data_IF_483456450323
#
_entry.id   IF_483456450323
#
_cell.length_a   1.000
_cell.length_b   1.000
_cell.length_c   1.000
_cell.angle_alpha   90.00
_cell.angle_beta   90.00
_cell.angle_gamma   90.00
#
_symmetry.space_group_name_H-M   'P 1'
#
loop_
_entity.id
_entity.type
_entity.pdbx_description
1 polymer ?
#
# COMPACT_ATOMS: atom_id res chain seq x y z
N UNK A 1 -55.42 -3.35 26.96
CA UNK A 1 -54.57 -2.23 26.75
C UNK A 1 -53.34 -2.83 27.10
N UNK A 2 -52.84 -3.24 27.97
CA UNK A 2 -51.36 -3.58 28.31
C UNK A 2 -51.04 -4.41 27.59
N UNK A 3 -51.56 -5.57 26.79
CA UNK A 3 -50.65 -6.49 25.91
C UNK A 3 -50.48 -5.71 24.45
N UNK A 4 -51.75 -5.19 24.05
CA UNK A 4 -51.28 -4.21 22.69
C UNK A 4 -50.28 -3.24 22.96
N UNK A 5 -50.69 -2.72 24.27
CA UNK A 5 -49.11 -1.51 24.19
C UNK A 5 -47.81 -2.43 24.40
N UNK A 6 -47.75 -3.26 24.93
CA UNK A 6 -46.60 -4.35 24.73
C UNK A 6 -46.02 -5.06 23.64
N UNK A 7 -47.09 -5.39 22.68
CA UNK A 7 -46.62 -5.73 21.37
C UNK A 7 -46.46 -4.88 20.35
N UNK A 8 -47.37 -3.74 20.22
CA UNK A 8 -46.80 -2.17 19.61
C UNK A 8 -45.48 -1.64 20.02
N UNK A 9 -45.01 -2.15 21.25
CA UNK A 9 -43.37 -1.96 21.77
C UNK A 9 -42.28 -2.86 21.19
N UNK A 10 -42.82 -4.08 21.17
CA UNK A 10 -41.95 -5.13 20.96
C UNK A 10 -41.91 -4.77 18.56
N UNK A 11 -43.06 -4.44 18.83
CA UNK A 11 -43.02 -4.47 16.89
C UNK A 11 -42.33 -3.43 16.68
N UNK A 12 -42.28 -2.22 16.95
CA UNK A 12 -41.47 -1.04 16.80
C UNK A 12 -39.76 -1.44 17.49
N UNK A 13 -39.71 -2.15 17.80
CA UNK A 13 -38.11 -2.55 18.52
C UNK A 13 -37.59 -3.67 17.04
N UNK A 14 -38.41 -4.31 16.65
CA UNK A 14 -38.06 -5.05 15.68
C UNK A 14 -37.40 -4.15 14.07
N UNK A 15 -38.64 -3.47 14.23
CA UNK A 15 -38.71 -2.42 12.67
C UNK A 15 -37.29 -1.50 13.08
N UNK A 16 -37.14 -0.89 14.11
CA UNK A 16 -35.57 -0.25 14.49
C UNK A 16 -34.88 -1.26 14.17
N UNK A 17 -34.71 -2.29 14.69
CA UNK A 17 -33.22 -3.47 14.80
C UNK A 17 -33.49 -3.78 12.73
N UNK A 18 -34.25 -4.04 12.24
CA UNK A 18 -34.16 -4.24 10.82
C UNK A 18 -33.93 -2.92 9.99
N UNK A 19 -34.08 -2.03 10.38
CA UNK A 19 -33.78 -0.43 10.20
C UNK A 19 -32.05 -0.66 9.82
N UNK A 20 -31.73 -0.43 11.69
CA UNK A 20 -30.36 -0.59 11.83
C UNK A 20 -29.63 -1.70 11.05
N UNK A 21 -30.11 -2.68 10.68
CA UNK A 21 -29.42 -4.03 10.04
C UNK A 21 -29.41 -3.34 8.39
N UNK A 22 -30.48 -2.70 7.95
CA UNK A 22 -30.44 -2.31 6.05
C UNK A 22 -29.66 -1.38 6.27
N UNK A 23 -29.55 0.10 7.00
CA UNK A 23 -28.49 0.93 7.20
C UNK A 23 -27.05 0.32 7.05
N UNK A 24 -26.81 -0.66 7.66
CA UNK A 24 -25.44 -1.38 8.46
C UNK A 24 -24.92 -1.77 7.06
N UNK A 25 -26.05 -2.49 6.48
CA UNK A 25 -25.49 -3.29 4.89
C UNK A 25 -25.40 -2.38 3.82
N UNK A 26 -26.18 -1.26 4.02
CA UNK A 26 -26.27 0.13 3.11
C UNK A 26 -24.40 0.37 2.85
N UNK A 27 -24.28 0.59 4.07
CA UNK A 27 -22.99 1.61 4.48
C UNK A 27 -21.92 0.78 4.10
N UNK A 28 -22.15 -0.54 3.65
CA UNK A 28 -20.98 -1.52 3.05
C UNK A 28 -20.94 -1.33 1.70
N UNK A 29 -22.21 -1.06 1.13
CA UNK A 29 -21.81 -1.04 -0.25
C UNK A 29 -21.44 0.06 -1.06
N UNK A 30 -20.46 -0.05 -2.31
CA UNK A 30 -19.46 0.43 -2.98
C UNK A 30 -20.60 2.16 -3.25
N UNK A 31 -21.99 1.58 -3.40
CA UNK A 31 -22.32 3.27 -3.66
C UNK A 31 -22.52 4.11 -2.61
N UNK A 32 -22.74 3.50 -1.59
CA UNK A 32 -22.35 4.71 -0.19
C UNK A 32 -21.05 4.90 0.05
N UNK A 33 -19.92 3.96 0.01
CA UNK A 33 -18.35 4.47 -0.57
C UNK A 33 -18.18 5.67 -1.18
N UNK A 34 -19.03 5.96 -2.39
CA UNK A 34 -18.39 6.85 -3.62
C UNK A 34 -19.44 7.96 -3.12
N UNK A 35 -20.85 8.03 -2.48
CA UNK A 35 -21.33 9.06 -2.30
C UNK A 35 -20.51 9.68 -0.96
N UNK A 36 -20.10 8.76 0.35
CA UNK A 36 -19.23 9.58 0.82
C UNK A 36 -17.63 10.16 0.14
N UNK A 37 -17.06 9.32 -0.35
CA UNK A 37 -16.03 9.69 -1.05
C UNK A 37 -16.58 11.69 -1.84
N UNK A 38 -17.64 11.52 -2.48
CA UNK A 38 -18.73 13.02 -3.23
C UNK A 38 -18.74 14.07 -2.19
N UNK A 39 -18.69 13.21 -0.90
CA UNK A 39 -19.24 14.33 -0.25
C UNK A 39 -18.28 15.09 0.68
N UNK A 40 -16.60 14.04 0.14
CA UNK A 40 -15.47 14.67 0.93
C UNK A 40 -14.65 15.15 -0.22
N UNK A 41 -14.68 15.39 -1.14
CA UNK A 41 -14.37 16.30 -2.68
C UNK A 41 -14.95 17.50 -2.13
N UNK A 42 -15.45 18.08 -1.33
CA UNK A 42 -15.76 19.44 -1.69
C UNK A 42 -16.11 20.26 -2.17
N UNK A 43 -15.51 21.23 -2.76
CA UNK A 43 -15.48 22.05 -4.34
C UNK A 43 -14.74 21.25 -5.50
N UNK A 44 -14.16 19.98 -5.04
CA UNK A 44 -13.76 19.37 -6.25
C UNK A 44 -14.66 18.23 -7.04
N UNK A 45 -16.02 17.92 -5.96
CA UNK A 45 -16.94 17.44 -5.88
C UNK A 45 -17.72 17.16 -7.42
N UNK A 46 -17.68 17.96 -8.33
CA UNK A 46 -17.90 18.54 -10.01
C UNK A 46 -16.71 17.65 -10.67
N UNK A 47 -15.48 17.50 -10.62
CA UNK A 47 -14.41 16.82 -11.18
C UNK A 47 -14.64 15.30 -10.68
N UNK A 48 -15.29 15.06 -10.06
CA UNK A 48 -15.40 13.17 -9.31
C UNK A 48 -16.30 13.18 -10.07
N UNK A 49 -17.46 13.77 -10.00
CA UNK A 49 -18.54 13.89 -10.94
C UNK A 49 -18.38 13.34 -12.08
N UNK A 50 -17.64 14.48 -12.43
CA UNK A 50 -17.23 14.31 -14.57
C UNK A 50 -16.46 13.00 -14.72
N UNK A 51 -15.60 12.55 -14.01
CA UNK A 51 -14.76 11.43 -13.85
C UNK A 51 -15.94 9.70 -13.83
N UNK A 52 -16.71 10.11 -12.58
CA UNK A 52 -17.33 8.73 -12.61
C UNK A 52 -18.81 8.52 -13.74
N UNK A 53 -18.87 9.60 -14.10
CA UNK A 53 -19.85 9.68 -15.52
C UNK A 53 -19.22 9.61 -16.62
N UNK A 54 -17.55 9.51 -17.06
CA UNK A 54 -16.85 9.02 -17.48
C UNK A 54 -16.93 7.82 -18.97
N UNK A 55 -16.93 6.63 -18.07
CA UNK A 55 -16.72 5.81 -18.78
C UNK A 55 -17.99 4.97 -18.81
N UNK A 56 -18.84 3.89 -19.95
CA UNK A 56 -19.76 3.30 -19.71
C UNK A 56 -20.10 2.68 -19.01
N UNK A 57 -21.41 2.84 -18.39
CA UNK A 57 -21.76 2.44 -16.88
C UNK A 57 -21.83 0.98 -17.15
N UNK A 58 -21.06 -0.02 -16.45
CA UNK A 58 -21.61 -1.73 -16.60
C UNK A 58 -19.77 -1.84 -16.66
N UNK A 59 -18.89 -1.15 -17.64
CA UNK A 59 -17.79 -1.29 -18.41
C UNK A 59 -16.57 -1.68 -17.39
N UNK A 60 -15.76 -2.35 -17.63
CA UNK A 60 -15.12 -2.77 -16.81
C UNK A 60 -13.79 -1.44 -16.19
N UNK A 61 -14.12 -0.60 -17.05
CA UNK A 61 -13.54 1.06 -16.85
C UNK A 61 -14.16 1.93 -16.25
N UNK A 62 -15.17 1.66 -16.34
CA UNK A 62 -16.48 2.44 -14.92
C UNK A 62 -15.92 1.58 -13.79
N UNK A 63 -15.75 0.31 -13.78
CA UNK A 63 -15.81 -0.21 -12.43
C UNK A 63 -14.95 -0.08 -11.87
N UNK A 64 -13.29 0.33 -12.79
CA UNK A 64 -11.96 0.89 -11.97
C UNK A 64 -12.04 1.88 -12.06
N UNK A 65 -12.73 2.81 -12.25
CA UNK A 65 -12.47 4.48 -11.83
C UNK A 65 -13.76 4.45 -10.74
N UNK A 66 -14.74 3.77 -10.12
CA UNK A 66 -15.88 3.69 -8.98
C UNK A 66 -14.59 3.03 -8.03
N UNK A 67 -13.93 2.40 -8.41
CA UNK A 67 -12.45 1.69 -7.50
C UNK A 67 -11.71 2.83 -6.76
N UNK A 68 -11.39 3.32 -7.66
CA UNK A 68 -10.33 4.34 -7.68
C UNK A 68 -10.71 5.94 -6.73
N UNK A 69 -12.37 6.14 -6.45
CA UNK A 69 -13.09 7.10 -5.94
C UNK A 69 -13.62 6.74 -5.27
N UNK A 70 -13.72 5.39 -4.65
CA UNK A 70 -14.24 4.97 -3.05
C UNK A 70 -13.13 4.55 -2.21
N UNK A 71 -12.03 4.77 -2.50
CA UNK A 71 -10.64 4.33 -1.84
C UNK A 71 -9.46 5.78 -1.84
N UNK A 72 -9.79 6.81 -2.75
CA UNK A 72 -9.35 8.02 -3.15
C UNK A 72 -9.12 8.81 -1.40
N UNK A 73 -10.36 9.14 -0.73
CA UNK A 73 -10.74 9.86 0.49
C UNK A 73 -9.22 9.95 1.65
N UNK A 74 -8.77 8.61 1.40
CA UNK A 74 -7.67 7.63 2.35
C UNK A 74 -6.67 8.66 2.09
N UNK A 75 -6.38 9.02 0.52
CA UNK A 75 -4.93 9.46 0.03
C UNK A 75 -4.46 11.16 -0.08
N UNK A 76 -3.28 11.36 0.22
CA UNK A 76 -2.53 12.21 0.15
C UNK A 76 -1.71 12.55 -0.90
N UNK A 77 -1.09 13.85 -1.23
CA UNK A 77 -0.01 14.23 -1.90
C UNK A 77 0.28 15.33 -1.50
N UNK A 78 1.44 15.14 -1.84
CA UNK A 78 2.51 16.90 -1.67
C UNK A 78 2.34 17.18 -3.24
N UNK A 79 1.93 18.99 -2.77
CA UNK A 79 2.00 20.24 -3.74
C UNK A 79 3.02 20.92 -3.72
N UNK A 80 4.12 21.42 -4.35
CA UNK A 80 4.63 22.15 -4.09
C UNK A 80 4.16 23.91 -4.52
N UNK A 81 4.47 24.19 -3.91
CA UNK A 81 4.43 26.52 -3.49
C UNK A 81 5.32 26.53 -3.59
N UNK A 82 5.96 26.96 -4.55
CA UNK A 82 7.63 27.38 -4.35
C UNK A 82 8.50 26.25 -3.76
N UNK A 83 9.21 26.78 -2.81
CA UNK A 83 9.98 26.07 -1.78
C UNK A 83 9.34 25.45 -0.81
N UNK A 84 7.77 25.65 -0.71
CA UNK A 84 7.68 24.68 0.20
C UNK A 84 6.84 23.45 -0.28
N UNK A 85 6.71 22.38 0.24
CA UNK A 85 5.74 21.94 0.17
C UNK A 85 4.52 21.40 0.96
N UNK A 86 3.47 21.08 0.28
CA UNK A 86 2.12 21.06 1.53
C UNK A 86 1.21 20.28 0.76
N UNK A 87 1.00 18.77 1.80
CA UNK A 87 0.07 18.33 1.57
C UNK A 87 -0.94 18.16 1.85
N UNK A 88 -2.08 17.89 0.20
CA UNK A 88 -3.17 18.25 -0.09
C UNK A 88 -4.25 17.03 0.22
N UNK A 89 -5.45 16.68 0.14
CA UNK A 89 -5.93 15.31 0.07
C UNK A 89 -6.41 15.01 -1.77
N UNK A 90 -5.92 13.86 -2.17
CA UNK A 90 -6.05 13.82 -3.56
C UNK A 90 -7.68 13.95 -3.95
N UNK A 91 -8.85 13.79 -3.47
CA UNK A 91 -10.05 13.82 -3.39
C UNK A 91 -10.70 15.19 -3.97
N UNK A 92 -9.83 16.45 -3.22
CA UNK A 92 -10.35 17.70 -2.62
C UNK A 92 -9.60 18.26 -4.26
N UNK A 93 -8.34 17.57 -4.86
CA UNK A 93 -7.65 18.27 -5.25
C UNK A 93 -7.51 17.46 -7.02
N UNK A 94 -7.50 16.48 -7.24
CA UNK A 94 -7.53 15.52 -8.27
C UNK A 94 -8.57 16.00 -9.43
N UNK A 95 -7.82 16.41 -10.80
CA UNK A 95 -8.96 16.62 -12.16
C UNK A 95 -9.49 15.45 -12.56
N UNK A 96 -10.90 15.47 -12.87
CA UNK A 96 -11.54 14.47 -13.84
C UNK A 96 -10.50 14.09 -15.20
N UNK A 97 -10.03 14.90 -15.69
CA UNK A 97 -8.95 14.50 -17.04
C UNK A 97 -7.99 13.86 -16.76
N UNK A 98 -7.38 14.34 -15.19
CA UNK A 98 -6.09 13.25 -14.76
C UNK A 98 -5.99 11.81 -14.23
N UNK A 99 -7.66 11.59 -13.90
CA UNK A 99 -7.83 10.30 -13.53
C UNK A 99 -8.67 9.47 -14.62
N UNK A 100 -9.18 9.84 -15.41
CA UNK A 100 -9.54 9.59 -17.06
C UNK A 100 -8.83 8.75 -17.75
N UNK A 101 -7.53 9.69 -17.68
CA UNK A 101 -6.19 9.61 -18.20
C UNK A 101 -5.91 8.45 -18.28
N UNK A 102 -5.42 8.40 -16.67
CA UNK A 102 -5.22 7.43 -15.66
C UNK A 102 -5.80 6.15 -15.73
N UNK A 103 -6.94 5.97 -15.70
CA UNK A 103 -8.00 4.49 -16.00
C UNK A 103 -7.77 4.78 -17.27
N UNK A 104 -7.80 5.04 -18.42
CA UNK A 104 -8.14 4.58 -19.52
C UNK A 104 -6.21 3.80 -20.09
N UNK A 105 -5.34 4.55 -19.48
CA UNK A 105 -3.78 4.34 -20.17
C UNK A 105 -3.41 2.79 -19.04
N UNK A 106 -3.89 2.73 -18.40
CA UNK A 106 -3.95 1.44 -17.07
C UNK A 106 -4.52 0.28 -17.56
N UNK A 107 -5.95 0.59 -18.18
CA UNK A 107 -6.62 -0.26 -19.02
C UNK A 107 -5.90 -0.92 -19.97
N UNK A 108 -5.68 0.01 -20.98
CA UNK A 108 -5.14 -0.03 -22.34
C UNK A 108 -3.98 -0.87 -22.33
N UNK A 109 -2.84 -0.54 -21.67
CA UNK A 109 -1.66 -1.44 -21.08
C UNK A 109 -1.65 -2.57 -20.65
N UNK A 110 -2.95 -2.93 -19.50
CA UNK A 110 -2.97 -4.28 -19.02
C UNK A 110 -3.73 -4.96 -20.29
N UNK A 111 -4.81 -4.69 -20.87
CA UNK A 111 -5.49 -5.82 -21.67
C UNK A 111 -4.72 -5.54 -22.86
N UNK A 112 -3.31 -4.73 -23.53
CA UNK A 112 -2.69 -5.46 -24.43
C UNK A 112 -1.04 -5.74 -23.98
N UNK A 113 -0.42 -6.47 -22.78
CA UNK A 113 0.47 -6.95 -22.15
C UNK A 113 0.30 -8.53 -22.15
N UNK A 114 1.09 -9.31 -22.62
CA UNK A 114 1.22 -10.59 -23.39
C UNK A 114 0.87 -11.72 -22.08
N UNK A 115 1.12 -11.22 -21.09
CA UNK A 115 0.53 -11.93 -19.57
C UNK A 115 -0.21 -11.57 -18.92
N UNK A 116 -1.32 -10.92 -19.39
CA UNK A 116 -2.59 -10.63 -19.09
C UNK A 116 -3.34 -11.18 -18.29
N UNK A 117 -3.69 -12.46 -18.97
CA UNK A 117 -4.50 -13.60 -18.40
C UNK A 117 -4.04 -14.27 -16.89
N UNK A 118 -2.45 -13.54 -16.43
CA UNK A 118 -2.31 -13.79 -15.34
C UNK A 118 -2.57 -12.90 -13.95
N UNK A 119 -3.41 -11.94 -14.73
CA UNK A 119 -3.92 -10.42 -14.15
C UNK A 119 -5.30 -10.49 -14.32
N UNK A 120 -5.82 -10.98 -13.07
CA UNK A 120 -7.26 -10.68 -13.00
C UNK A 120 -8.03 -8.91 -12.91
N UNK A 121 -9.06 -9.11 -13.19
CA UNK A 121 -9.59 -7.35 -12.98
C UNK A 121 -9.24 -7.36 -11.50
N UNK A 122 -9.68 -7.63 -10.65
CA UNK A 122 -9.07 -7.36 -9.19
C UNK A 122 -7.54 -6.66 -8.88
N UNK A 123 -7.31 -7.93 -9.11
CA UNK A 123 -5.06 -7.61 -9.26
C UNK A 123 -5.34 -6.67 -10.04
N UNK A 124 -5.42 -6.08 -11.16
CA UNK A 124 -5.14 -5.18 -12.24
C UNK A 124 -5.56 -3.67 -11.45
N UNK A 125 -6.73 -4.04 -10.60
CA UNK A 125 -7.22 -2.64 -9.76
C UNK A 125 -6.88 -2.25 -8.49
N UNK A 126 -6.40 -3.44 -7.88
CA UNK A 126 -5.36 -3.36 -6.83
C UNK A 126 -3.78 -2.42 -7.27
N UNK A 127 -3.22 -3.27 -7.98
CA UNK A 127 -1.96 -3.23 -8.32
C UNK A 127 -1.24 -2.68 -9.45
N UNK A 128 -2.05 -2.69 -10.80
CA UNK A 128 -1.39 -2.23 -11.81
C UNK A 128 -1.99 0.26 -11.93
N UNK A 129 -3.68 -0.33 -11.45
CA UNK A 129 -4.49 0.55 -11.78
C UNK A 129 -4.18 2.10 -10.94
N UNK A 130 -3.70 1.73 -9.69
CA UNK A 130 -3.25 3.31 -8.89
C UNK A 130 -2.53 3.94 -9.53
N UNK A 131 -2.58 5.54 -9.33
CA UNK A 131 -2.02 6.90 -9.89
C UNK A 131 -0.74 6.84 -9.37
N UNK A 132 -1.18 6.53 -8.01
CA UNK A 132 0.15 6.97 -6.95
C UNK A 132 0.44 5.78 -6.17
N UNK A 133 1.42 5.21 -5.64
CA UNK A 133 1.79 4.25 -3.88
C UNK A 133 2.08 4.69 -2.52
N UNK A 134 2.10 6.13 -2.47
CA UNK A 134 2.91 6.72 -1.05
C UNK A 134 2.06 8.49 -1.17
N UNK A 135 2.27 9.24 -0.93
CA UNK A 135 2.17 10.84 -0.67
C UNK A 135 3.00 11.40 -1.78
N UNK A 136 3.86 11.01 -3.05
CA UNK A 136 4.47 11.67 -3.68
C UNK A 136 4.07 12.73 -4.34
N UNK A 137 4.12 13.38 -4.90
CA UNK A 137 3.41 14.61 -5.99
C UNK A 137 2.76 13.68 -7.26
N UNK A 138 1.37 14.21 -7.69
CA UNK A 138 1.04 13.39 -8.46
C UNK A 138 1.53 14.42 -10.27
N UNK A 139 1.81 13.37 -11.13
CA UNK A 139 2.22 13.67 -12.17
C UNK A 139 1.74 12.61 -13.61
N UNK A 140 2.11 13.09 -14.61
CA UNK A 140 1.69 12.11 -16.07
C UNK A 140 2.57 11.31 -16.06
N UNK A 141 2.46 10.35 -15.48
CA UNK A 141 4.03 9.42 -15.36
C UNK A 141 3.39 8.21 -16.36
N UNK A 142 2.12 7.35 -16.40
CA UNK A 142 2.47 5.99 -17.30
C UNK A 142 2.89 6.28 -18.78
N UNK A 143 2.14 6.86 -19.26
CA UNK A 143 2.54 6.81 -20.99
C UNK A 143 4.12 7.39 -20.75
N UNK A 144 4.52 8.36 -20.05
CA UNK A 144 6.11 8.41 -20.01
C UNK A 144 7.01 7.04 -20.06
N UNK A 145 6.85 6.41 -19.08
CA UNK A 145 7.34 5.16 -18.21
C UNK A 145 7.07 4.06 -19.40
N UNK A 146 5.88 3.75 -19.63
CA UNK A 146 5.35 2.77 -20.88
C UNK A 146 6.43 3.23 -21.88
N UNK A 147 6.66 4.18 -23.03
CA UNK A 147 7.20 4.23 -24.12
C UNK A 147 9.20 3.93 -23.36
N UNK A 148 9.36 4.47 -22.41
CA UNK A 148 10.75 4.65 -22.16
C UNK A 148 11.36 3.35 -22.12
N UNK A 149 10.38 1.73 -21.12
CA UNK A 149 10.72 0.86 -20.59
C UNK A 149 9.83 -0.08 -21.79
N UNK A 150 8.92 0.29 -22.52
CA UNK A 150 8.03 -1.27 -23.15
C UNK A 150 9.32 -2.16 -23.81
N UNK A 151 10.41 -1.55 -24.62
CA UNK A 151 10.96 -2.03 -25.34
C UNK A 151 11.82 -3.27 -25.05
N UNK A 152 11.97 -3.28 -23.34
CA UNK A 152 12.87 -4.52 -22.91
C UNK A 152 12.23 -5.80 -22.45
N UNK A 153 10.56 -5.02 -22.90
CA UNK A 153 9.95 -6.45 -22.48
C UNK A 153 8.62 -7.02 -23.80
N UNK A 154 8.94 -6.61 -24.65
CA UNK A 154 7.85 -6.47 -25.92
C UNK A 154 7.78 -7.99 -26.57
N UNK A 155 8.62 -8.68 -26.21
CA UNK A 155 8.83 -10.10 -26.24
C UNK A 155 8.27 -11.46 -25.20
N UNK A 156 8.31 -10.13 -24.24
CA UNK A 156 7.82 -11.60 -22.82
C UNK A 156 6.68 -11.55 -22.91
N UNK A 157 6.28 -13.51 -22.23
CA UNK A 157 4.97 -13.92 -22.51
C UNK A 157 4.49 -13.71 -20.54
N UNK A 158 5.18 -13.65 -19.82
CA UNK A 158 5.18 -14.07 -18.21
C UNK A 158 5.41 -12.71 -17.48
N UNK A 159 4.89 -12.64 -16.16
CA UNK A 159 4.53 -11.04 -16.34
C UNK A 159 5.91 -11.57 -14.61
N UNK A 160 6.29 -12.43 -14.06
CA UNK A 160 7.49 -12.80 -13.72
C UNK A 160 8.88 -12.46 -14.37
N UNK A 161 9.01 -13.03 -15.39
CA UNK A 161 10.23 -12.69 -16.32
C UNK A 161 10.16 -10.86 -16.57
N UNK A 162 9.26 -10.36 -17.38
CA UNK A 162 9.09 -9.26 -17.41
C UNK A 162 9.45 -8.42 -16.02
N UNK A 163 9.04 -8.60 -14.71
CA UNK A 163 9.37 -8.20 -13.30
C UNK A 163 11.18 -8.19 -13.08
N UNK A 164 11.39 -9.33 -13.42
CA UNK A 164 12.66 -9.70 -13.25
C UNK A 164 13.81 -8.69 -14.25
N UNK A 165 13.29 -8.93 -15.63
CA UNK A 165 14.08 -8.09 -16.71
C UNK A 165 14.21 -6.34 -15.88
N UNK A 166 12.93 -5.84 -15.82
CA UNK A 166 13.05 -4.41 -15.18
C UNK A 166 13.53 -4.14 -14.05
N UNK A 167 13.13 -5.02 -13.04
CA UNK A 167 14.00 -5.01 -11.63
C UNK A 167 15.36 -4.51 -11.61
N UNK A 168 15.98 -5.81 -12.80
CA UNK A 168 17.96 -5.73 -12.89
C UNK A 168 18.01 -4.74 -13.74
N UNK A 169 17.50 -4.48 -14.60
CA UNK A 169 18.01 -2.59 -15.65
C UNK A 169 17.70 -1.75 -15.03
N UNK A 170 16.70 -1.46 -13.63
CA UNK A 170 16.59 -0.25 -13.12
C UNK A 170 17.62 -0.46 -11.83
N UNK A 171 18.16 -1.63 -10.71
CA UNK A 171 18.38 -1.66 -10.25
C UNK A 171 20.17 -1.55 -10.82
N UNK A 172 20.49 -1.45 -12.19
CA UNK A 172 21.79 -1.13 -12.64
C UNK A 172 22.02 0.17 -12.60
N UNK A 173 20.67 0.82 -13.03
CA UNK A 173 21.19 2.17 -13.54
C UNK A 173 20.23 3.11 -12.76
N UNK A 174 20.01 3.19 -11.59
CA UNK A 174 19.06 4.07 -10.66
C UNK A 174 20.24 3.65 -9.42
N UNK A 175 20.72 4.58 -9.12
CA UNK A 175 21.83 4.77 -8.14
C UNK A 175 21.10 4.96 -7.04
N UNK A 176 21.54 4.06 -5.51
CA UNK A 176 20.81 4.35 -4.07
C UNK A 176 22.23 5.94 -3.64
N UNK A 177 21.61 6.52 -3.01
CA UNK A 177 22.34 7.43 -2.64
C UNK A 177 21.88 7.74 -1.18
N UNK A 178 22.90 7.83 -0.16
CA UNK A 178 21.79 8.30 1.18
C UNK A 178 21.66 9.60 1.07
N UNK A 179 21.23 10.23 0.20
CA UNK A 179 20.76 11.78 0.86
C UNK A 179 19.66 11.94 1.04
N UNK A 180 19.65 13.17 1.99
CA UNK A 180 18.55 13.76 1.83
C UNK A 180 17.74 14.63 1.26
N UNK A 181 17.09 14.21 0.91
CA UNK A 181 15.91 14.52 -0.28
C UNK A 181 15.31 16.27 0.55
N UNK A 182 15.27 17.10 0.18
CA UNK A 182 13.97 18.35 0.73
C UNK A 182 13.34 18.20 -0.10
N UNK A 183 12.36 17.31 1.17
CA UNK A 183 10.69 16.92 0.57
C UNK A 183 10.85 15.76 -0.04
N UNK A 184 9.28 15.10 -0.42
CA UNK A 184 8.98 14.17 -1.90
C UNK A 184 9.02 14.26 -2.97
N UNK A 185 9.88 13.73 -3.78
CA UNK A 185 9.70 14.05 -5.10
C UNK A 185 9.19 13.09 -5.79
N UNK A 186 8.77 13.52 -7.36
CA UNK A 186 8.02 12.96 -8.16
C UNK A 186 8.32 12.20 -8.71
N UNK A 187 8.19 11.10 -9.42
CA UNK A 187 8.63 9.80 -10.13
C UNK A 187 9.53 10.69 -11.35
N UNK A 188 9.14 11.39 -12.14
CA UNK A 188 9.64 11.94 -13.42
C UNK A 188 11.02 12.62 -13.01
N UNK A 189 10.93 13.53 -11.38
CA UNK A 189 12.27 14.06 -11.17
C UNK A 189 12.82 12.85 -10.94
N UNK A 190 12.98 11.59 -9.98
CA UNK A 190 13.62 10.82 -9.58
C UNK A 190 14.35 9.89 -10.79
N UNK A 191 13.22 9.97 -12.32
CA UNK A 191 13.81 9.54 -13.46
C UNK A 191 14.58 10.18 -13.77
N UNK A 192 14.73 11.94 -13.99
CA UNK A 192 15.80 12.64 -14.26
C UNK A 192 16.84 12.62 -13.37
N UNK A 193 17.03 12.25 -12.20
CA UNK A 193 18.45 12.14 -11.61
C UNK A 193 18.81 10.62 -11.51
N UNK A 194 18.04 9.38 -11.56
CA UNK A 194 18.29 8.32 -11.92
C UNK A 194 19.22 7.94 -10.80
N UNK A 195 18.69 8.37 -9.15
CA UNK A 195 19.01 7.89 -8.15
C UNK A 195 17.98 8.63 -7.01
N UNK A 196 18.77 8.00 -5.51
CA UNK A 196 17.80 8.32 -4.57
C UNK A 196 18.20 7.50 -3.45
N UNK A 197 17.57 7.34 -2.15
CA UNK A 197 17.69 6.55 -1.13
C UNK A 197 16.62 5.22 -1.65
N UNK A 198 16.33 3.89 -1.02
CA UNK A 198 15.73 3.17 -1.28
C UNK A 198 14.42 3.32 -1.26
N UNK A 199 14.02 3.97 -0.41
CA UNK A 199 12.62 4.28 -0.56
C UNK A 199 12.53 4.71 -2.04
N UNK A 200 12.78 5.74 -2.33
CA UNK A 200 12.88 6.61 -3.78
C UNK A 200 13.01 5.79 -5.00
N UNK A 201 14.23 4.78 -4.68
CA UNK A 201 14.08 3.40 -5.94
C UNK A 201 12.99 2.91 -5.46
N UNK A 202 12.23 2.43 -4.49
CA UNK A 202 11.22 1.33 -5.02
C UNK A 202 9.95 1.59 -5.07
N UNK A 203 9.94 3.42 -5.04
CA UNK A 203 8.86 4.09 -5.77
C UNK A 203 8.89 3.93 -7.01
N UNK A 204 10.00 4.58 -7.24
CA UNK A 204 10.37 4.72 -8.81
C UNK A 204 10.32 3.44 -9.68
N UNK A 205 10.53 2.19 -9.26
CA UNK A 205 10.58 1.07 -9.73
C UNK A 205 9.23 0.74 -9.82
N UNK A 206 8.05 0.70 -8.26
CA UNK A 206 7.00 0.35 -8.74
C UNK A 206 6.16 1.18 -9.71
N UNK A 207 6.42 2.24 -10.17
CA UNK A 207 6.08 3.06 -11.38
C UNK A 207 5.89 2.41 -12.37
N UNK A 208 7.40 2.37 -12.82
CA UNK A 208 7.99 1.57 -14.31
C UNK A 208 6.97 0.36 -14.19
N UNK A 209 6.92 -0.23 -13.11
CA UNK A 209 6.23 -2.04 -13.55
C UNK A 209 4.86 -1.76 -13.45
N UNK A 210 4.41 -0.50 -13.24
CA UNK A 210 2.65 -0.43 -13.34
C UNK A 210 2.42 0.18 -14.66
N UNK A 211 3.53 0.75 -15.05
CA UNK A 211 3.49 1.32 -16.22
C UNK A 211 3.23 0.20 -17.63
N UNK A 212 3.80 -0.81 -17.18
CA UNK A 212 4.23 -1.51 -17.93
C UNK A 212 3.50 -2.95 -17.89
N UNK A 213 2.11 -2.43 -16.96
CA UNK A 213 1.14 -3.81 -16.67
C UNK A 213 1.80 -4.94 -15.73
N UNK A 214 2.72 -5.00 -15.37
CA UNK A 214 3.25 -5.64 -13.96
C UNK A 214 2.68 -5.37 -12.36
N UNK A 215 1.89 -6.30 -11.79
CA UNK A 215 1.39 -6.32 -10.75
C UNK A 215 2.48 -5.81 -9.47
N UNK A 216 2.77 -4.96 -9.36
CA UNK A 216 4.12 -4.86 -8.56
C UNK A 216 3.31 -3.35 -7.30
N UNK A 217 4.36 -4.00 -6.06
CA UNK A 217 3.74 -2.86 -4.92
C UNK A 217 4.73 -2.74 -4.37
N UNK A 218 5.21 -1.64 -3.29
CA UNK A 218 6.10 -1.09 -2.69
C UNK A 218 6.36 -1.87 -1.05
N UNK A 219 7.03 -2.45 -0.66
CA UNK A 219 7.00 -3.21 0.73
C UNK A 219 8.04 -2.57 1.30
N UNK A 220 7.80 -2.76 2.95
CA UNK A 220 8.55 -2.49 3.73
C UNK A 220 8.42 -2.75 4.98
N UNK A 221 10.03 -2.49 5.58
CA UNK A 221 10.19 -2.95 7.31
C UNK A 221 10.79 -1.64 7.74
N UNK A 222 9.91 -1.50 8.97
CA UNK A 222 9.66 0.15 9.55
C UNK A 222 11.00 0.51 10.56
N UNK A 223 11.52 -0.50 10.79
CA UNK A 223 12.70 -0.66 11.77
C UNK A 223 13.52 -2.23 11.87
N UNK A 224 14.96 -2.59 11.48
CA UNK A 224 15.36 -3.84 11.72
C UNK A 224 14.91 -4.29 12.98
N UNK A 225 15.09 -5.39 13.21
CA UNK A 225 14.64 -6.20 14.18
C UNK A 225 16.09 -5.82 15.34
N UNK A 226 17.05 -5.84 14.78
CA UNK A 226 18.60 -6.16 15.28
C UNK A 226 19.22 -4.73 15.13
N UNK A 227 19.37 -3.88 14.34
CA UNK A 227 20.17 -2.73 14.17
C UNK A 227 19.88 -1.60 14.22
N UNK A 228 20.42 -0.71 14.94
CA UNK A 228 19.60 0.94 15.09
C UNK A 228 19.59 1.47 14.00
N UNK A 229 19.30 1.42 12.77
CA UNK A 229 19.17 2.09 11.39
C UNK A 229 17.77 1.90 10.93
N UNK A 230 17.49 2.91 10.27
CA UNK A 230 16.08 3.14 9.19
C UNK A 230 15.75 1.94 8.73
N UNK A 231 14.37 1.65 8.67
CA UNK A 231 13.87 0.68 8.12
C UNK A 231 14.45 0.12 6.44
N UNK A 232 13.61 -0.07 6.02
CA UNK A 232 13.90 -0.36 4.37
C UNK A 232 12.45 -0.73 3.60
N UNK A 233 13.25 -0.71 2.23
CA UNK A 233 11.82 -0.32 1.34
C UNK A 233 12.09 -1.16 -0.23
N UNK A 234 11.14 -1.58 -0.45
CA UNK A 234 11.95 -2.75 -1.66
C UNK A 234 10.19 -2.72 -2.74
N UNK A 235 10.19 -3.34 -4.10
CA UNK A 235 9.42 -3.75 -4.68
C UNK A 235 9.24 -4.74 -4.67
N UNK A 236 8.14 -5.59 -4.60
CA UNK A 236 7.19 -7.03 -5.01
C UNK A 236 6.56 -7.04 -6.10
N UNK A 237 5.89 -8.05 -6.32
CA UNK A 237 5.29 -8.27 -7.60
C UNK A 237 4.42 -9.08 -7.03
N UNK A 238 2.72 -9.05 -7.19
CA UNK A 238 1.83 -9.99 -6.24
C UNK A 238 1.07 -10.81 -7.59
N UNK A 239 2.04 -11.99 -7.49
CA UNK A 239 1.29 -13.40 -8.82
C UNK A 239 -0.04 -13.59 -8.79
N UNK A 240 -0.51 -14.44 -9.65
CA UNK A 240 -1.68 -14.91 -9.66
C UNK A 240 -2.35 -15.33 -8.42
N UNK A 241 -1.68 -16.13 -8.14
CA UNK A 241 -2.06 -17.28 -6.96
C UNK A 241 -2.04 -16.04 -5.54
N UNK A 242 -2.02 -14.59 -5.57
CA UNK A 242 -1.76 -14.06 -4.38
C UNK A 242 -0.78 -13.66 -3.46
N UNK A 243 0.30 -14.56 -4.14
CA UNK A 243 1.74 -14.82 -3.60
C UNK A 243 2.62 -13.75 -3.86
N UNK A 244 3.70 -13.25 -2.83
CA UNK A 244 4.39 -12.16 -3.09
C UNK A 244 5.79 -12.74 -4.03
N UNK A 245 6.75 -12.25 -4.74
CA UNK A 245 7.55 -11.91 -5.81
C UNK A 245 8.24 -11.50 -4.98
N UNK A 246 9.59 -11.49 -4.83
CA UNK A 246 10.51 -10.59 -5.07
C UNK A 246 11.89 -10.54 -5.10
N UNK A 247 12.71 -9.94 -5.36
CA UNK A 247 14.59 -10.15 -5.56
C UNK A 247 15.02 -9.38 -4.83
N UNK A 248 15.78 -10.14 -4.12
CA UNK A 248 16.86 -10.21 -3.16
C UNK A 248 18.02 -9.15 -3.88
N UNK A 249 19.01 -8.45 -2.99
CA UNK A 249 19.95 -7.37 -3.39
C UNK A 249 20.74 -8.32 -4.13
N UNK A 250 21.19 -9.57 -3.54
CA UNK A 250 22.33 -10.70 -4.23
C UNK A 250 21.76 -11.35 -5.74
N UNK A 251 20.55 -10.52 -6.41
CA UNK A 251 19.39 -11.21 -7.59
C UNK A 251 18.93 -12.34 -7.37
N UNK A 252 18.83 -12.93 -6.16
CA UNK A 252 18.12 -14.02 -5.97
C UNK A 252 16.76 -13.95 -5.90
N UNK A 253 15.65 -14.54 -6.64
CA UNK A 253 14.33 -15.02 -6.19
C UNK A 253 13.63 -15.64 -5.57
N UNK A 254 12.72 -14.74 -4.23
CA UNK A 254 11.70 -15.41 -3.22
C UNK A 254 10.43 -15.28 -3.87
N UNK A 255 10.19 -16.95 -3.48
CA UNK A 255 8.53 -17.21 -3.53
C UNK A 255 7.88 -17.47 -2.71
N UNK A 256 6.56 -16.91 -2.20
CA UNK A 256 5.88 -17.80 -1.00
C UNK A 256 6.55 -17.93 0.23
N UNK A 257 6.14 -17.09 0.89
CA UNK A 257 6.10 -16.89 2.47
C UNK A 257 8.21 -17.08 2.93
N UNK A 258 9.09 -17.73 1.94
CA UNK A 258 10.10 -18.10 2.23
C UNK A 258 11.30 -16.62 1.86
N UNK A 259 10.75 -15.70 1.45
CA UNK A 259 10.99 -14.40 1.19
C UNK A 259 11.99 -13.79 2.76
N UNK A 260 12.91 -13.92 2.35
CA UNK A 260 13.98 -12.56 3.04
C UNK A 260 14.42 -11.96 2.01
N UNK A 261 14.07 -11.23 2.23
CA UNK A 261 14.57 -9.81 0.92
C UNK A 261 16.04 -9.42 1.12
N UNK A 262 16.89 -9.82 2.66
CA UNK A 262 18.21 -10.14 2.68
C UNK A 262 18.73 -10.92 3.43
N UNK A 263 18.90 -11.73 2.66
CA UNK A 263 19.82 -12.54 3.01
C UNK A 263 21.53 -12.15 2.46
N UNK A 264 22.17 -11.60 3.22
CA UNK A 264 23.80 -11.66 3.65
C UNK A 264 24.58 -12.86 3.30
N UNK A 265 24.56 -13.37 2.05
CA UNK A 265 26.00 -14.83 1.94
C UNK A 265 26.92 -14.42 2.58
N UNK A 266 27.02 -14.06 4.04
CA UNK A 266 28.54 -13.68 4.98
C UNK A 266 29.25 -15.34 4.22
N UNK A 267 30.42 -14.86 3.85
CA UNK A 267 31.56 -16.11 3.53
C UNK A 267 31.60 -16.43 4.74
N UNK A 268 31.70 -17.87 4.87
CA UNK A 268 31.90 -18.79 6.10
C UNK A 268 33.17 -18.38 7.19
N UNK A 269 34.00 -17.34 6.69
CA UNK A 269 35.22 -16.89 7.73
C UNK A 269 34.74 -15.13 7.80
N UNK A 270 33.82 -14.89 7.30
CA UNK A 270 33.43 -13.59 7.99
C UNK A 270 32.47 -13.92 9.24
N UNK A 271 31.67 -14.62 9.22
CA UNK A 271 30.86 -15.54 9.95
C UNK A 271 30.34 -14.98 11.19
N UNK A 272 31.84 -15.03 11.75
CA UNK A 272 32.20 -15.06 13.35
C UNK A 272 31.87 -13.30 13.39
N UNK A 273 32.63 -12.39 12.89
CA UNK A 273 32.62 -11.12 12.95
C UNK A 273 31.26 -10.02 12.39
N UNK A 274 30.50 -10.99 11.61
CA UNK A 274 29.10 -10.41 11.27
C UNK A 274 27.48 -10.58 11.02
N UNK A 275 27.83 -11.99 12.32
CA UNK A 275 26.82 -12.47 13.04
C UNK A 275 25.81 -11.03 13.61
N UNK A 276 26.66 -10.00 14.11
CA UNK A 276 25.70 -9.27 14.93
C UNK A 276 25.21 -7.74 14.01
N UNK A 277 25.96 -8.21 12.46
CA UNK A 277 25.47 -7.02 11.45
C UNK A 277 24.21 -7.70 10.60
N UNK A 278 24.27 -8.75 10.14
CA UNK A 278 23.02 -9.24 10.00
C UNK A 278 21.74 -8.57 10.25
N UNK A 279 21.06 -7.89 9.15
CA UNK A 279 19.96 -7.00 9.18
C UNK A 279 18.47 -8.03 9.31
N UNK A 280 18.04 -8.41 10.75
CA UNK A 280 16.93 -9.15 10.69
C UNK A 280 15.35 -8.10 10.27
N UNK A 281 14.74 -9.27 10.01
CA UNK A 281 13.22 -8.03 9.97
C UNK A 281 12.09 -8.98 10.90
N UNK A 282 11.74 -8.27 11.53
CA UNK A 282 10.94 -8.52 12.27
C UNK A 282 9.04 -8.12 11.85
N UNK A 283 9.09 -7.27 10.84
CA UNK A 283 7.43 -7.25 10.06
C UNK A 283 7.58 -6.26 9.10
N UNK A 284 6.87 -6.81 8.42
CA UNK A 284 6.71 -6.14 6.22
C UNK A 284 5.08 -5.75 6.26
N UNK A 285 5.31 -4.56 5.80
CA UNK A 285 4.20 -3.72 5.47
C UNK A 285 3.76 -3.27 4.12
N UNK A 286 2.85 -3.22 3.55
CA UNK A 286 3.07 -2.71 1.98
C UNK A 286 2.00 -1.58 1.81
N UNK A 287 2.23 -0.73 1.09
CA UNK A 287 1.30 0.02 0.71
C UNK A 287 0.66 -0.45 -0.28
N UNK A 288 -0.86 0.36 0.04
CA UNK A 288 -1.89 -0.82 -0.87
C UNK A 288 -2.96 0.60 -1.03
N UNK A 289 -3.48 1.05 -2.32
CA UNK A 289 -4.47 1.77 -2.75
C UNK A 289 -5.65 1.70 -1.69
N UNK A 290 -6.33 0.37 -1.01
CA UNK A 290 -7.33 0.13 -0.30
C UNK A 290 -6.79 0.75 0.64
N UNK A 291 -8.18 1.87 0.97
CA UNK A 291 -8.06 1.56 2.57
C UNK A 291 -8.13 0.57 3.30
N UNK A 292 -7.41 0.55 4.18
CA UNK A 292 -6.87 -0.79 5.26
C UNK A 292 -7.48 -0.49 6.65
N UNK A 293 -7.64 0.79 6.84
CA UNK A 293 -7.94 0.88 8.38
C UNK A 293 -9.04 2.46 8.06
N UNK A 294 -9.42 2.58 9.38
CA UNK A 294 -10.23 4.11 10.03
C UNK A 294 -8.99 4.77 10.76
N UNK A 295 -8.49 5.63 10.36
CA UNK A 295 -7.23 6.93 11.30
C UNK A 295 -8.11 8.09 11.50
N UNK A 296 -9.11 8.43 12.64
CA UNK A 296 -9.07 9.57 12.51
C UNK A 296 -8.08 10.77 12.93
N UNK A 297 -8.28 11.73 12.86
CA UNK A 297 -7.21 12.89 12.72
C UNK A 297 -6.90 13.04 14.29
N UNK A 298 -7.61 13.24 14.61
CA UNK A 298 -7.50 13.24 16.48
C UNK A 298 -6.89 11.98 17.04
N UNK A 299 -7.01 11.11 16.29
CA UNK A 299 -6.20 9.56 16.80
C UNK A 299 -4.80 9.46 15.77
N UNK A 300 -5.14 9.87 14.42
CA UNK A 300 -3.37 10.18 13.81
C UNK A 300 -2.50 10.62 14.69
N UNK A 301 -2.84 11.89 15.59
CA UNK A 301 -1.70 12.66 16.18
C UNK A 301 -1.34 12.20 17.08
N UNK A 302 -2.11 10.92 17.82
CA UNK A 302 -1.46 10.25 18.95
C UNK A 302 -0.65 9.06 18.52
N UNK A 303 -0.54 8.43 17.06
CA UNK A 303 -0.20 7.07 16.95
C UNK A 303 1.37 7.40 16.17
N UNK A 304 2.21 6.38 16.48
CA UNK A 304 2.95 6.57 15.73
C UNK A 304 3.54 6.71 14.53
N UNK A 305 4.30 7.19 13.55
CA UNK A 305 3.99 7.63 11.80
C UNK A 305 3.68 6.43 11.57
N UNK A 306 4.01 5.31 11.27
CA UNK A 306 3.97 4.47 10.79
C UNK A 306 2.54 3.44 11.16
N UNK A 307 1.61 4.14 11.76
CA UNK A 307 0.97 3.56 12.04
C UNK A 307 -0.27 5.07 11.55
N UNK A 308 0.01 5.94 11.20
CA UNK A 308 -0.77 7.15 10.59
C UNK A 308 -1.61 7.20 9.73
N UNK A 309 -0.72 5.52 8.75
CA UNK A 309 -1.12 5.69 7.04
C UNK A 309 -1.99 4.94 7.19
N UNK A 310 -3.29 5.42 7.08
CA UNK A 310 -4.49 4.13 6.15
C UNK A 310 -4.31 3.23 5.46
N UNK A 311 -3.38 3.43 4.95
CA UNK A 311 -3.25 2.22 3.37
C UNK A 311 -1.87 1.70 3.52
N UNK A 312 -1.60 1.04 4.40
CA UNK A 312 -0.09 0.14 4.89
C UNK A 312 -1.42 -1.08 5.71
N UNK A 313 -0.71 -2.14 5.15
CA UNK A 313 -0.77 -3.60 5.40
C UNK A 313 -0.03 -4.48 6.29
N UNK A 314 -0.60 -4.91 7.16
CA UNK A 314 0.80 -6.23 7.72
C UNK A 314 0.51 -7.36 6.46
N UNK A 315 1.64 -7.51 5.83
CA UNK A 315 2.10 -8.73 4.53
C UNK A 315 3.18 -9.53 5.61
N UNK A 316 3.64 -9.25 6.83
CA UNK A 316 4.23 -9.89 7.17
C UNK A 316 4.30 -11.87 6.70
N UNK A 317 3.19 -12.58 7.01
CA UNK A 317 3.38 -13.68 6.83
C UNK A 317 3.60 -14.22 5.32
N UNK A 318 3.49 -13.52 4.02
CA UNK A 318 3.55 -13.64 3.01
C UNK A 318 5.50 -13.46 3.05
N UNK A 319 5.90 -13.60 3.61
CA UNK A 319 7.51 -13.02 3.79
C UNK A 319 8.01 -14.50 4.42
N UNK A 320 8.01 -14.91 5.29
CA UNK A 320 8.47 -16.19 6.28
C UNK A 320 7.28 -17.20 6.48
N UNK A 321 7.37 -18.60 7.50
CA UNK A 321 6.65 -19.33 7.73
C UNK A 321 6.39 -18.59 9.01
N UNK A 322 5.18 -17.78 9.89
CA UNK A 322 5.21 -17.68 10.92
C UNK A 322 4.04 -18.05 11.16
N UNK A 323 4.53 -18.13 12.91
CA UNK A 323 2.72 -18.23 13.11
C UNK A 323 2.48 -17.35 13.03
N UNK A 324 0.78 -17.47 13.00
CA UNK A 324 -0.12 -16.51 12.47
C UNK A 324 -0.55 -15.26 13.83
N UNK A 325 -0.40 -15.91 15.00
CA UNK A 325 -1.03 -15.17 16.09
C UNK A 325 0.24 -15.54 17.17
N UNK A 326 0.74 -14.74 17.86
CA UNK A 326 1.21 -15.03 18.94
C UNK A 326 1.06 -13.98 20.02
N UNK A 327 0.50 -14.63 21.14
CA UNK A 327 -0.33 -14.42 22.12
C UNK A 327 0.33 -14.09 23.51
N UNK A 328 0.82 -12.75 23.94
CA UNK A 328 1.76 -12.66 25.22
C UNK A 328 0.52 -12.34 26.21
N UNK A 329 1.00 -12.61 26.93
CA UNK A 329 0.50 -12.42 28.65
C UNK A 329 1.02 -10.81 28.71
N UNK A 330 0.15 -9.98 29.86
CA UNK A 330 0.34 -8.68 29.99
C UNK A 330 0.00 -8.76 31.52
N UNK A 331 1.05 -8.09 32.07
CA UNK A 331 0.74 -8.08 33.67
C UNK A 331 -0.31 -7.02 33.98
N UNK A 332 0.02 -5.72 33.34
CA UNK A 332 -1.45 -4.89 33.70
C UNK A 332 -1.99 -4.57 33.01
N UNK A 333 -3.48 -4.43 33.54
CA UNK A 333 -4.58 -3.91 32.71
C UNK A 333 -4.08 -2.60 32.37
N UNK A 334 -3.53 -1.86 30.88
CA UNK A 334 -3.97 -1.09 30.74
C UNK A 334 -4.87 -0.39 29.50
N UNK A 335 -5.70 0.43 29.12
CA UNK A 335 -6.15 1.00 28.34
C UNK A 335 -5.53 1.43 27.16
N UNK A 336 -4.44 2.02 27.34
CA UNK A 336 -3.70 2.20 26.04
C UNK A 336 -3.40 1.50 24.85
N UNK A 337 -3.13 1.94 23.74
CA UNK A 337 -2.58 1.16 22.75
C UNK A 337 -1.43 0.85 23.09
N UNK A 338 -1.38 -0.94 22.74
CA UNK A 338 -0.36 -1.26 23.40
C UNK A 338 0.27 -1.70 21.78
N UNK A 339 1.72 -1.22 21.76
CA UNK A 339 2.85 -1.46 20.52
C UNK A 339 3.82 -2.75 21.10
N UNK A 340 3.93 -3.45 19.14
CA UNK A 340 5.18 -4.58 19.64
C UNK A 340 6.72 -3.45 19.02
N UNK A 341 7.53 -3.33 19.53
CA UNK A 341 8.36 -2.61 19.82
C UNK A 341 9.77 -3.38 19.26
N UNK A 342 10.63 -2.54 18.62
CA UNK A 342 12.36 -2.98 18.53
C UNK A 342 13.46 -2.06 19.26
N UNK A 343 13.78 -2.55 19.85
CA UNK A 343 14.76 -1.58 20.65
C UNK A 343 16.40 -1.32 19.42
N UNK A 344 16.41 0.01 19.85
CA UNK A 344 17.32 0.43 18.93
C UNK A 344 18.54 1.38 19.69
N UNK A 345 19.76 1.27 19.82
CA UNK A 345 20.75 1.40 20.65
C UNK A 345 20.59 3.17 20.49
N UNK A 346 20.76 3.82 18.75
CA UNK A 346 20.54 4.92 19.22
C UNK A 346 19.13 5.62 19.53
N UNK A 347 18.18 5.27 19.27
CA UNK A 347 16.84 5.66 18.75
C UNK A 347 15.85 4.95 20.35
N UNK A 348 16.59 4.19 21.38
CA UNK A 348 15.41 3.49 22.15
C UNK A 348 14.48 3.02 21.24
N UNK A 349 13.23 2.31 21.95
CA UNK A 349 11.96 1.18 21.76
C UNK A 349 11.46 2.39 20.41
N UNK A 350 11.22 1.18 19.76
CA UNK A 350 10.95 1.57 18.31
C UNK A 350 9.52 1.27 17.63
N UNK A 351 8.50 1.27 17.48
CA UNK A 351 6.69 0.72 17.13
C UNK A 351 7.58 -0.07 15.55
N UNK A 352 6.85 -1.41 16.09
CA UNK A 352 7.28 -2.00 14.39
C UNK A 352 6.09 -2.80 14.54
N UNK A 353 4.62 -2.73 15.34
CA UNK A 353 3.64 -3.57 15.05
C UNK A 353 2.71 -2.95 16.15
N UNK A 354 1.10 -3.19 16.17
CA UNK A 354 0.30 -2.99 16.71
C UNK A 354 -0.17 -4.28 17.57
N UNK A 355 -0.49 -4.22 18.87
CA UNK A 355 -1.16 -5.59 19.55
C UNK A 355 -2.05 -5.27 19.87
N UNK A 356 -2.82 -6.10 19.37
CA UNK A 356 -4.58 -6.27 19.91
C UNK A 356 -4.92 -7.07 21.27
N UNK A 357 -6.00 -6.77 21.82
CA UNK A 357 -6.12 -7.25 23.18
C UNK A 357 -7.15 -8.30 22.91
N UNK A 358 -7.03 -9.83 23.47
CA UNK A 358 -7.55 -10.84 23.04
C UNK A 358 -8.29 -11.12 24.50
N UNK A 359 -7.77 -10.69 25.67
CA UNK A 359 -8.49 -10.86 26.90
C UNK A 359 -8.25 -9.62 28.00
N UNK A 360 -8.32 -9.68 29.54
CA UNK A 360 -7.63 -9.30 29.97
C UNK A 360 -6.60 -8.59 30.34
N UNK A 361 -5.90 -10.62 30.17
CA UNK A 361 -4.07 -10.55 30.72
C UNK A 361 -3.76 -10.77 29.51
N UNK A 362 -4.06 -10.87 28.25
CA UNK A 362 -3.05 -11.56 27.12
C UNK A 362 -3.59 -10.38 25.49
N UNK A 363 -2.10 -10.21 24.90
CA UNK A 363 -2.50 -9.80 23.38
C UNK A 363 -1.73 -10.20 22.31
N UNK A 364 -2.48 -9.94 21.13
CA UNK A 364 -1.46 -10.74 20.11
C UNK A 364 -0.96 -9.71 19.23
N UNK A 365 0.25 -9.99 19.19
CA UNK A 365 1.00 -8.96 18.61
C UNK A 365 1.29 -9.28 17.33
N UNK A 366 0.27 -10.21 16.53
CA UNK A 366 0.10 -10.62 14.90
C UNK A 366 1.50 -11.68 14.52
N UNK A 367 1.64 -11.24 13.30
CA UNK A 367 2.39 -12.17 12.76
C UNK A 367 3.68 -12.12 13.07
N UNK A 368 4.76 -12.43 13.11
CA UNK A 368 6.26 -12.04 13.55
C UNK A 368 6.99 -12.91 12.63
N UNK A 369 8.43 -12.26 12.12
CA UNK A 369 8.99 -13.31 11.41
C UNK A 369 10.22 -13.44 12.76
#
# INVERSE_FOLDING_TARGET
MFKKMKRNVIITIIVLVLISLLLHFYMQTDSYRIYMALCEAKENKKQIKDALCFFERGSERWKAMRYLVMHMPSHTSYVNKGMVQTEIRDIEAISSNYIEKNVNEAYVIWKNCLWKHEVSFEKFCKYILPYKVDREPIVEWRMYFYHKYKHLIDSVAKEEEAYRIIYKYIKKNFKVKHTKSFGELDVLTLDSIQGGNCRERALYMTYVMRALGIAAVMDFTPFWANQGVNGHFWTSMVRSDNITYTISDNGEAYIDGTCEPYKYVVNKNEYLYHVDSLKRIAKVYRYSYDKVRDVSVEVAQNLPDIFRCAYSVDVTPQYRNVTKNNIIPIERKCEDPLYVCTYQQQYGWRPIGRANRVDCGHVDVGPMI
#
